data_IF_549613910607
#
_entry.id   IF_549613910607
#
_cell.length_a   1.000
_cell.length_b   1.000
_cell.length_c   1.000
_cell.angle_alpha   90.00
_cell.angle_beta   90.00
_cell.angle_gamma   90.00
#
_symmetry.space_group_name_H-M   'P 1'
#
loop_
_entity.id
_entity.type
_entity.pdbx_description
1 polymer ?
#
# COMPACT_ATOMS: atom_id res chain seq x y z
N UNK A 1 27.65 64.64 -60.41
CA UNK A 1 26.32 64.92 -60.39
C UNK A 1 25.28 64.24 -59.24
N UNK A 2 24.30 64.38 -58.66
CA UNK A 2 24.17 64.02 -57.26
C UNK A 2 23.36 62.57 -57.15
N UNK A 3 23.17 62.36 -56.03
CA UNK A 3 23.40 62.09 -54.77
C UNK A 3 23.62 61.02 -53.86
N UNK A 4 24.12 61.40 -52.35
CA UNK A 4 24.70 62.36 -51.39
C UNK A 4 24.61 61.80 -49.82
N UNK A 5 25.31 62.12 -49.03
CA UNK A 5 25.78 61.84 -47.85
C UNK A 5 24.83 61.98 -46.73
N UNK A 6 24.91 60.43 -45.93
CA UNK A 6 23.96 60.78 -43.94
C UNK A 6 25.15 60.25 -43.60
N UNK A 7 24.78 60.28 -41.83
CA UNK A 7 26.15 59.66 -40.98
C UNK A 7 25.15 59.33 -39.65
N UNK A 8 25.79 58.29 -38.75
CA UNK A 8 25.29 58.16 -37.33
C UNK A 8 24.32 56.72 -37.69
N UNK A 9 24.15 56.75 -36.21
CA UNK A 9 24.13 55.22 -35.66
C UNK A 9 23.51 55.55 -34.27
N UNK A 10 23.11 54.66 -33.35
CA UNK A 10 22.01 53.22 -33.73
C UNK A 10 20.46 53.18 -32.79
N UNK A 11 20.05 51.90 -33.27
CA UNK A 11 19.32 51.42 -31.91
C UNK A 11 17.63 51.68 -31.65
N UNK A 12 17.27 50.04 -31.97
CA UNK A 12 15.91 49.76 -30.52
C UNK A 12 14.81 49.26 -31.02
N UNK A 13 13.88 48.45 -31.06
CA UNK A 13 12.75 47.59 -30.20
C UNK A 13 11.64 47.89 -31.39
N UNK A 14 11.42 46.47 -31.50
CA UNK A 14 9.86 45.94 -31.79
C UNK A 14 9.13 46.31 -32.57
N UNK A 15 7.69 45.08 -33.32
CA UNK A 15 7.02 44.30 -32.14
C UNK A 15 5.81 43.61 -33.63
N UNK A 16 5.84 42.71 -33.64
CA UNK A 16 4.52 41.38 -34.19
C UNK A 16 4.46 41.41 -35.26
N UNK A 17 4.08 40.05 -36.53
CA UNK A 17 4.24 38.89 -36.25
C UNK A 17 3.51 38.27 -37.46
N UNK A 18 3.31 37.16 -38.12
CA UNK A 18 2.10 35.66 -36.92
C UNK A 18 2.00 34.04 -37.99
N UNK A 19 1.78 33.62 -37.48
CA UNK A 19 1.31 32.51 -37.75
C UNK A 19 1.97 31.51 -38.46
N UNK A 20 1.50 30.14 -38.80
CA UNK A 20 1.04 28.87 -38.11
C UNK A 20 1.38 27.57 -37.70
N UNK A 21 1.30 27.35 -37.05
CA UNK A 21 0.38 25.83 -36.62
C UNK A 21 1.61 24.37 -37.49
N UNK A 22 2.09 23.20 -36.11
CA UNK A 22 1.81 22.25 -37.04
C UNK A 22 1.92 21.24 -35.50
N UNK A 23 1.56 19.69 -35.51
CA UNK A 23 0.96 19.27 -34.48
C UNK A 23 1.55 18.00 -34.52
N UNK A 24 1.99 17.60 -33.43
CA UNK A 24 2.75 15.93 -33.12
C UNK A 24 3.35 16.04 -31.95
N UNK A 25 2.80 15.73 -30.83
CA UNK A 25 2.43 14.52 -30.13
C UNK A 25 3.63 13.49 -30.08
N UNK A 26 4.22 13.32 -29.33
CA UNK A 26 5.07 12.09 -29.48
C UNK A 26 5.52 12.24 -27.56
N UNK A 27 5.16 10.90 -27.01
CA UNK A 27 5.64 10.49 -25.57
C UNK A 27 5.36 11.76 -24.15
N UNK A 28 4.42 11.94 -23.99
CA UNK A 28 4.32 12.74 -22.48
C UNK A 28 5.04 11.31 -21.73
N UNK A 29 5.52 11.28 -21.35
CA UNK A 29 6.31 10.48 -20.19
C UNK A 29 5.69 10.13 -19.33
N UNK A 30 4.80 9.39 -18.96
CA UNK A 30 3.67 8.72 -18.17
C UNK A 30 5.04 8.31 -17.12
N UNK A 31 5.99 8.63 -16.05
CA UNK A 31 6.93 8.36 -15.51
C UNK A 31 6.41 7.75 -14.48
N UNK A 32 6.78 5.88 -14.61
CA UNK A 32 6.43 4.91 -13.51
C UNK A 32 6.73 5.35 -12.26
N UNK A 33 5.93 6.23 -11.41
CA UNK A 33 6.12 7.23 -10.62
C UNK A 33 5.41 7.05 -9.80
N UNK A 34 5.84 6.82 -8.38
CA UNK A 34 6.07 6.13 -6.95
C UNK A 34 5.14 7.17 -5.87
N UNK A 35 3.76 6.83 -6.03
CA UNK A 35 2.84 7.41 -5.28
C UNK A 35 3.07 8.11 -3.73
N UNK A 36 3.99 9.11 -3.50
CA UNK A 36 3.77 9.30 -2.34
C UNK A 36 4.22 11.41 -2.51
N UNK A 37 3.36 12.32 -1.58
CA UNK A 37 3.56 13.59 -1.05
C UNK A 37 5.07 13.73 -0.80
N UNK A 38 5.36 15.20 -1.65
CA UNK A 38 7.08 15.93 -1.70
C UNK A 38 6.58 16.85 -0.96
N UNK A 39 6.17 17.01 0.13
CA UNK A 39 5.66 18.05 0.99
C UNK A 39 5.27 17.42 2.42
N UNK A 40 5.57 17.70 3.57
CA UNK A 40 4.86 17.40 4.77
C UNK A 40 3.45 18.18 4.82
N UNK A 41 3.41 19.46 3.99
CA UNK A 41 2.26 19.93 4.30
C UNK A 41 1.28 19.62 3.33
N UNK A 42 1.41 18.53 2.37
CA UNK A 42 0.32 17.83 1.92
C UNK A 42 -0.70 17.41 1.91
N UNK A 43 -1.25 16.54 3.35
CA UNK A 43 -2.09 16.11 4.31
C UNK A 43 -3.37 17.28 4.31
N UNK A 44 -2.60 18.51 4.64
CA UNK A 44 -2.86 19.78 5.20
C UNK A 44 -3.64 20.04 4.35
N UNK A 45 -2.88 20.51 3.20
CA UNK A 45 -3.54 21.32 1.69
C UNK A 45 -4.71 20.12 1.54
N UNK A 46 -4.67 18.91 1.22
CA UNK A 46 -5.69 17.71 0.94
C UNK A 46 -6.74 18.41 1.67
N UNK A 47 -6.42 18.18 3.13
CA UNK A 47 -8.01 18.48 4.18
C UNK A 47 -8.81 20.10 4.25
N UNK A 48 -7.78 21.09 3.80
CA UNK A 48 -8.36 22.58 3.15
C UNK A 48 -8.89 22.48 1.77
N UNK A 49 -9.13 21.58 0.92
CA UNK A 49 -9.74 21.55 -0.28
C UNK A 49 -8.36 21.86 -1.44
N UNK A 50 -7.37 22.05 -1.19
CA UNK A 50 -6.73 22.77 -2.41
C UNK A 50 -6.76 21.72 -3.25
N UNK A 51 -6.66 20.46 -3.16
CA UNK A 51 -6.68 19.46 -4.23
C UNK A 51 -7.96 19.54 -5.20
N UNK A 52 -8.82 20.57 -4.60
CA UNK A 52 -9.83 20.58 -5.63
C UNK A 52 -10.17 22.28 -5.97
N UNK A 53 -9.37 22.89 -5.64
CA UNK A 53 -9.55 24.43 -6.00
C UNK A 53 -8.32 25.01 -7.07
N UNK A 54 -7.65 25.81 -7.09
CA UNK A 54 -7.21 26.48 -8.37
C UNK A 54 -5.62 26.02 -8.34
N UNK A 55 -5.01 25.36 -6.89
CA UNK A 55 -3.79 25.21 -6.84
C UNK A 55 -3.60 23.34 -7.00
N UNK A 56 -5.07 22.91 -7.54
CA UNK A 56 -5.17 21.68 -8.05
C UNK A 56 -4.28 20.94 -8.80
N UNK A 57 -3.89 21.00 -9.68
CA UNK A 57 -3.05 20.40 -11.15
C UNK A 57 -1.51 20.64 -10.31
N UNK A 58 -1.03 21.57 -9.55
CA UNK A 58 -0.02 22.23 -8.79
C UNK A 58 0.03 20.55 -7.56
N UNK A 59 -1.27 20.61 -6.96
CA UNK A 59 -0.97 19.75 -5.78
C UNK A 59 -1.25 18.03 -6.27
N UNK A 60 -1.88 17.96 -7.55
CA UNK A 60 -1.97 16.93 -8.10
C UNK A 60 -0.24 16.40 -8.31
N UNK A 61 0.68 17.08 -8.31
CA UNK A 61 1.84 16.78 -8.90
C UNK A 61 2.51 16.84 -8.08
N UNK A 62 2.80 17.65 -6.66
CA UNK A 62 3.27 17.40 -5.41
C UNK A 62 2.78 16.32 -3.99
N UNK A 63 1.65 16.67 -4.27
CA UNK A 63 0.87 16.09 -3.26
C UNK A 63 -0.07 14.75 -3.75
N UNK A 64 0.28 13.78 -4.51
CA UNK A 64 -0.29 12.87 -5.39
C UNK A 64 -1.16 11.70 -4.89
N UNK A 65 -0.38 11.68 -3.57
CA UNK A 65 -1.26 11.16 -2.58
C UNK A 65 -2.06 11.19 -1.91
N UNK A 66 -1.79 12.74 -1.18
CA UNK A 66 -2.55 13.04 -0.27
C UNK A 66 -4.18 13.57 -1.11
N UNK A 67 -4.00 13.80 -2.19
CA UNK A 67 -5.21 14.65 -3.12
C UNK A 67 -5.62 13.54 -3.97
N UNK A 68 -5.12 12.07 -3.39
CA UNK A 68 -5.47 10.55 -4.28
C UNK A 68 -5.44 10.76 -5.37
N UNK A 69 -4.41 11.59 -6.58
CA UNK A 69 -4.28 11.50 -7.85
C UNK A 69 -3.64 10.21 -8.14
N UNK A 70 -3.07 8.95 -7.36
CA UNK A 70 -2.70 7.81 -7.79
C UNK A 70 -2.96 7.34 -6.54
N UNK A 71 -2.59 5.70 -6.11
CA UNK A 71 -2.48 4.68 -5.15
C UNK A 71 -0.97 4.52 -4.67
N UNK A 72 -0.79 4.04 -3.82
CA UNK A 72 0.38 3.68 -3.37
C UNK A 72 0.22 2.04 -3.79
N UNK A 73 0.67 1.21 -5.15
CA UNK A 73 0.96 -0.07 -5.35
C UNK A 73 1.69 -0.40 -4.19
N UNK A 74 1.33 -0.94 -2.93
CA UNK A 74 2.36 -1.81 -2.30
C UNK A 74 2.53 -3.07 -2.78
N UNK A 75 3.85 -2.97 -3.05
CA UNK A 75 4.50 -4.34 -3.85
C UNK A 75 5.90 -3.97 -4.45
N UNK A 76 6.69 -4.77 -4.07
CA UNK A 76 8.00 -4.48 -4.01
C UNK A 76 8.63 -4.81 -5.55
N UNK A 77 9.49 -3.82 -6.59
CA UNK A 77 9.33 -3.83 -7.80
C UNK A 77 10.35 -4.26 -8.34
N UNK A 78 11.42 -4.59 -7.50
CA UNK A 78 13.19 -5.55 -7.87
C UNK A 78 12.99 -6.71 -7.12
N UNK A 79 13.51 -8.26 -7.32
CA UNK A 79 13.65 -8.92 -6.91
C UNK A 79 14.81 -8.89 -5.62
N UNK A 80 15.97 -8.06 -5.61
CA UNK A 80 16.73 -8.00 -4.68
C UNK A 80 15.81 -7.25 -3.35
N UNK A 81 15.01 -6.56 -3.33
CA UNK A 81 14.34 -5.83 -2.45
C UNK A 81 14.58 -5.91 -0.99
N UNK A 82 14.56 -7.61 -0.65
CA UNK A 82 14.75 -8.26 0.42
C UNK A 82 16.17 -7.91 1.21
N UNK A 83 17.01 -8.36 0.20
CA UNK A 83 19.08 -8.53 0.19
C UNK A 83 19.40 -7.20 0.53
N UNK A 84 18.44 -5.56 -0.20
CA UNK A 84 18.75 -4.67 -0.01
C UNK A 84 18.27 -4.27 1.66
N UNK A 85 16.70 -4.77 1.95
CA UNK A 85 16.80 -4.19 3.11
C UNK A 85 16.87 -4.70 4.12
N UNK A 86 17.94 -5.75 3.62
CA UNK A 86 18.66 -6.90 4.74
C UNK A 86 19.95 -6.08 5.03
N UNK A 87 20.33 -5.41 3.89
CA UNK A 87 21.77 -4.55 4.30
C UNK A 87 21.71 -3.40 4.80
N UNK A 88 20.41 -3.03 5.08
CA UNK A 88 20.30 -1.45 5.54
C UNK A 88 20.12 -0.29 5.03
N UNK A 89 20.14 -0.93 3.27
CA UNK A 89 19.81 -0.21 2.47
C UNK A 89 18.87 1.19 2.32
N UNK A 90 17.47 0.45 2.90
CA UNK A 90 15.87 1.47 3.53
C UNK A 90 16.48 2.32 4.57
N UNK A 91 17.52 2.44 5.10
CA UNK A 91 18.01 3.64 6.35
C UNK A 91 19.46 4.40 5.39
N UNK A 92 19.66 4.02 4.70
CA UNK A 92 20.93 4.38 4.24
C UNK A 92 20.07 4.98 2.73
N UNK A 93 19.66 4.05 2.01
CA UNK A 93 19.40 4.40 0.53
C UNK A 93 17.94 4.83 0.62
N UNK A 94 16.76 5.44 1.54
CA UNK A 94 15.79 5.95 1.54
C UNK A 94 14.98 6.18 0.25
N UNK A 95 15.60 6.77 -0.15
CA UNK A 95 14.75 7.46 -0.93
C UNK A 95 14.38 6.60 -2.86
N UNK A 96 15.70 5.90 -2.75
CA UNK A 96 15.31 4.87 -3.99
C UNK A 96 14.65 3.34 -3.40
N UNK A 97 14.98 3.03 -1.97
CA UNK A 97 14.05 1.84 -1.27
C UNK A 97 12.65 2.41 -1.04
N UNK A 98 12.25 2.98 -0.60
CA UNK A 98 10.73 3.82 -0.58
C UNK A 98 10.23 3.49 -1.78
N UNK A 99 11.00 3.75 -3.09
CA UNK A 99 10.71 3.94 -4.33
C UNK A 99 9.90 2.33 -4.96
N UNK A 100 10.90 1.87 -5.05
CA UNK A 100 11.74 0.54 -5.46
C UNK A 100 11.32 -0.61 -4.37
N UNK A 101 11.04 -0.73 -3.69
CA UNK A 101 11.13 -2.01 -1.99
C UNK A 101 10.03 -1.27 -1.12
N UNK A 102 8.81 -0.64 -1.06
CA UNK A 102 7.72 -0.55 -0.14
C UNK A 102 7.81 -1.56 0.74
N UNK A 103 7.83 -2.44 0.18
CA UNK A 103 7.36 -3.79 1.41
C UNK A 103 8.65 -4.34 2.14
N UNK A 104 9.49 -4.62 1.38
CA UNK A 104 11.10 -5.04 2.16
C UNK A 104 11.45 -3.90 2.95
N UNK A 105 10.87 -2.76 3.20
CA UNK A 105 11.59 -1.23 3.99
C UNK A 105 10.03 -1.48 5.19
N UNK A 106 9.15 -2.34 4.94
CA UNK A 106 7.86 -1.93 6.10
C UNK A 106 7.15 -0.85 5.69
N UNK A 107 7.63 0.25 4.58
CA UNK A 107 6.65 1.72 4.58
C UNK A 107 4.78 1.09 4.05
N UNK A 108 4.65 0.07 3.38
CA UNK A 108 3.56 -0.72 3.41
C UNK A 108 3.70 -2.58 3.91
N UNK A 109 2.23 -2.89 3.89
CA UNK A 109 2.70 -4.28 4.16
C UNK A 109 1.71 -5.18 3.19
N UNK A 110 1.96 -6.40 2.27
CA UNK A 110 0.78 -6.60 1.35
C UNK A 110 -0.20 -7.54 2.54
N UNK A 111 -1.42 -7.29 1.80
CA UNK A 111 -2.57 -8.08 2.04
C UNK A 111 -2.13 -9.37 2.20
N UNK A 112 -2.26 -10.12 3.62
CA UNK A 112 -2.21 -11.56 3.96
C UNK A 112 -3.06 -12.19 3.81
N UNK A 113 -3.28 -13.40 3.27
CA UNK A 113 -4.12 -14.42 2.89
C UNK A 113 -3.93 -15.76 2.41
N UNK A 114 -4.70 -16.62 3.11
CA UNK A 114 -4.52 -17.84 2.33
C UNK A 114 -5.08 -18.10 1.00
N UNK A 115 -4.51 -18.90 0.20
CA UNK A 115 -5.11 -19.10 -1.27
C UNK A 115 -5.86 -20.23 -1.66
N UNK A 116 -5.41 -21.24 -0.73
CA UNK A 116 -6.22 -22.69 -1.34
C UNK A 116 -7.16 -22.59 -0.19
N UNK A 117 -8.34 -23.47 -0.10
CA UNK A 117 -9.48 -23.35 1.02
C UNK A 117 -8.79 -24.33 1.83
N UNK A 118 -8.04 -25.83 2.13
CA UNK A 118 -7.88 -26.49 2.32
C UNK A 118 -6.58 -26.38 3.08
N UNK A 119 -6.32 -24.99 3.55
CA UNK A 119 -5.22 -24.48 4.37
C UNK A 119 -5.25 -24.70 6.12
N UNK A 120 -6.42 -24.49 6.15
CA UNK A 120 -6.31 -24.77 7.80
C UNK A 120 -6.26 -26.19 8.26
N UNK A 121 -6.63 -26.95 6.96
CA UNK A 121 -7.04 -28.59 7.15
C UNK A 121 -5.05 -29.41 7.18
N UNK A 122 -4.57 -28.41 6.30
CA UNK A 122 -2.97 -28.64 5.72
C UNK A 122 -2.40 -28.85 6.81
N UNK A 123 -2.34 -27.01 7.42
CA UNK A 123 -1.87 -26.32 8.46
C UNK A 123 -2.04 -27.20 10.00
N UNK A 124 -3.10 -27.64 10.20
CA UNK A 124 -3.68 -28.90 11.51
C UNK A 124 -2.72 -30.49 10.87
N UNK A 125 -2.95 -30.47 9.83
CA UNK A 125 -1.86 -31.82 9.51
C UNK A 125 -0.66 -31.63 10.05
N UNK A 126 0.06 -30.46 9.99
CA UNK A 126 1.60 -30.09 10.42
C UNK A 126 2.65 -29.96 8.91
N UNK A 127 1.74 -29.59 8.05
CA UNK A 127 2.35 -29.21 6.73
C UNK A 127 3.24 -27.82 6.66
N UNK A 128 2.95 -26.55 7.61
CA UNK A 128 3.56 -25.79 7.78
C UNK A 128 5.24 -25.90 8.11
N UNK A 129 5.07 -26.99 8.86
CA UNK A 129 6.34 -27.53 9.47
C UNK A 129 7.13 -28.38 8.58
N UNK A 130 6.74 -29.53 7.44
CA UNK A 130 7.07 -30.30 6.86
C UNK A 130 7.29 -29.91 5.58
N UNK A 131 6.34 -28.81 5.04
CA UNK A 131 6.71 -28.15 3.67
C UNK A 131 6.52 -26.75 3.86
N UNK A 132 7.06 -25.86 4.35
CA UNK A 132 7.44 -24.63 4.76
C UNK A 132 7.41 -23.61 3.66
N UNK A 133 8.64 -24.28 2.51
CA UNK A 133 8.28 -22.95 1.26
C UNK A 133 7.14 -22.96 0.33
N UNK A 134 6.30 -24.08 0.41
CA UNK A 134 5.04 -23.70 -0.05
C UNK A 134 3.80 -22.96 0.56
N UNK A 135 3.83 -23.49 2.24
CA UNK A 135 2.88 -23.75 2.89
C UNK A 135 3.08 -22.08 3.21
N UNK A 136 4.37 -21.37 3.59
CA UNK A 136 3.89 -19.81 4.01
C UNK A 136 3.84 -19.20 2.55
N UNK A 137 3.55 -19.69 1.54
CA UNK A 137 3.45 -18.95 0.25
C UNK A 137 1.70 -19.51 0.38
N UNK A 138 1.21 -20.38 0.37
CA UNK A 138 0.13 -20.81 -0.12
C UNK A 138 -0.90 -20.57 0.81
N UNK A 139 -1.07 -20.63 1.89
CA UNK A 139 -1.42 -20.53 3.51
C UNK A 139 -0.65 -19.97 4.61
N UNK A 140 -0.41 -18.83 4.37
CA UNK A 140 0.37 -17.77 5.25
C UNK A 140 -0.33 -17.39 6.31
N UNK A 141 -1.91 -17.38 6.28
CA UNK A 141 -2.93 -17.68 7.63
C UNK A 141 -2.83 -18.29 8.73
N UNK A 142 -2.99 -19.40 7.88
CA UNK A 142 -3.28 -20.92 8.47
C UNK A 142 -1.99 -21.41 8.98
N UNK A 143 -0.76 -20.77 8.29
CA UNK A 143 0.55 -20.89 8.75
C UNK A 143 1.35 -20.16 10.19
N UNK A 144 0.25 -18.77 10.11
CA UNK A 144 0.22 -17.90 11.18
C UNK A 144 1.47 -16.77 10.72
N UNK A 145 1.89 -16.86 9.62
CA UNK A 145 2.71 -15.90 9.18
C UNK A 145 2.13 -14.62 9.05
N UNK A 146 0.98 -14.05 8.95
CA UNK A 146 0.02 -13.13 8.87
C UNK A 146 -0.77 -12.78 10.39
N UNK A 147 -0.04 -11.77 10.60
CA UNK A 147 -1.68 -10.59 12.15
C UNK A 147 -2.36 -10.20 11.68
N UNK A 148 -4.00 -10.00 12.09
CA UNK A 148 -4.90 -9.58 11.88
C UNK A 148 -4.73 -8.29 12.38
N UNK A 149 -4.70 -7.06 11.87
CA UNK A 149 -4.55 -6.17 12.32
C UNK A 149 -6.31 -4.60 11.38
N UNK A 150 -6.05 -4.35 12.65
CA UNK A 150 -7.65 -3.29 12.38
C UNK A 150 -7.37 -2.07 12.21
N UNK A 151 -6.94 -1.28 11.04
CA UNK A 151 -6.30 0.11 10.61
C UNK A 151 -7.38 0.70 9.33
N UNK A 152 -7.47 2.00 9.66
CA UNK A 152 -8.13 2.54 8.60
C UNK A 152 -6.75 3.30 7.50
N UNK A 153 -7.40 2.67 6.25
CA UNK A 153 -6.83 2.38 4.70
C UNK A 153 -7.18 3.56 3.64
N UNK A 154 -7.72 4.84 4.47
CA UNK A 154 -8.09 6.16 4.03
C UNK A 154 -7.91 7.02 4.42
N UNK A 155 -7.26 8.44 4.13
CA UNK A 155 -6.83 9.41 5.07
C UNK A 155 -7.93 10.50 5.55
N UNK A 156 -8.78 10.22 5.01
CA UNK A 156 -9.62 10.74 4.87
C UNK A 156 -11.33 10.01 6.15
N UNK A 157 -10.39 9.28 6.51
CA UNK A 157 -11.39 8.13 7.74
C UNK A 157 -11.51 9.07 9.19
N UNK A 158 -11.06 9.97 9.25
CA UNK A 158 -11.46 10.60 10.65
C UNK A 158 -12.40 11.77 10.66
N UNK A 159 -12.10 12.52 9.24
CA UNK A 159 -13.27 13.43 8.72
C UNK A 159 -14.58 12.67 8.46
N UNK A 160 -14.99 11.50 7.82
CA UNK A 160 -16.05 10.57 7.56
C UNK A 160 -16.35 10.34 8.87
N UNK A 161 -15.56 9.76 9.92
CA UNK A 161 -16.10 9.24 10.94
C UNK A 161 -16.93 10.66 11.87
N UNK A 162 -16.04 11.57 12.02
CA UNK A 162 -17.00 12.63 12.44
C UNK A 162 -18.25 13.76 11.63
N UNK A 163 -18.14 13.00 10.58
CA UNK A 163 -19.03 13.79 9.64
C UNK A 163 -20.20 12.39 9.75
N UNK A 164 -20.49 11.35 11.17
CA UNK A 164 -21.18 10.30 11.12
C UNK A 164 -21.48 9.32 9.76
N UNK A 165 -20.36 8.84 8.94
CA UNK A 165 -20.52 8.16 7.51
C UNK A 165 -20.49 6.60 7.99
N UNK A 166 -19.52 6.11 9.56
CA UNK A 166 -19.74 5.38 10.42
C UNK A 166 -21.30 4.46 10.12
N UNK A 167 -22.28 5.54 10.30
CA UNK A 167 -23.77 5.36 10.10
C UNK A 167 -24.80 5.27 8.77
N UNK A 168 -24.25 6.36 8.34
CA UNK A 168 -24.71 6.83 6.93
C UNK A 168 -24.33 5.43 5.81
N UNK A 169 -23.33 5.07 5.64
CA UNK A 169 -22.74 4.23 4.97
C UNK A 169 -21.91 2.94 5.81
N UNK A 170 -22.25 2.13 6.73
CA UNK A 170 -21.67 1.40 7.35
C UNK A 170 -20.92 0.11 6.26
N UNK A 171 -21.55 0.26 5.18
CA UNK A 171 -20.64 -1.16 4.48
C UNK A 171 -19.60 -0.80 3.56
N UNK A 172 -19.14 0.33 3.33
CA UNK A 172 -17.99 0.89 2.91
C UNK A 172 -16.81 1.62 4.13
N UNK A 173 -17.81 2.32 5.04
CA UNK A 173 -16.82 2.97 6.19
C UNK A 173 -16.61 2.34 7.23
N UNK A 174 -17.27 1.11 7.61
CA UNK A 174 -16.53 0.43 8.60
C UNK A 174 -15.47 -0.54 8.08
N UNK A 175 -15.35 -0.58 6.90
CA UNK A 175 -14.09 -1.55 6.22
C UNK A 175 -12.91 -0.86 5.72
N UNK A 176 -13.25 0.38 5.59
CA UNK A 176 -12.16 1.37 5.14
C UNK A 176 -11.31 2.46 6.28
N UNK A 177 -12.40 2.24 7.29
CA UNK A 177 -12.18 2.95 8.33
C UNK A 177 -12.54 2.35 9.59
N UNK A 178 -12.19 1.23 10.31
CA UNK A 178 -12.43 0.69 11.00
C UNK A 178 -11.84 1.47 12.75
N UNK A 179 -10.88 1.80 12.51
CA UNK A 179 -10.40 2.44 13.86
C UNK A 179 -11.26 3.74 14.25
N UNK A 180 -11.26 4.89 13.09
CA UNK A 180 -11.95 5.89 13.54
C UNK A 180 -13.22 5.86 13.47
N UNK A 181 -13.84 4.63 13.12
CA UNK A 181 -15.47 4.12 13.07
C UNK A 181 -15.61 3.32 14.60
N UNK A 182 -14.54 3.38 15.26
CA UNK A 182 -14.64 2.83 16.30
C UNK A 182 -15.09 1.12 16.40
N UNK A 183 -14.49 0.56 15.61
CA UNK A 183 -15.11 -0.78 15.11
C UNK A 183 -13.98 -1.70 15.86
N UNK A 184 -12.98 -1.45 15.68
CA UNK A 184 -12.13 -2.26 17.12
C UNK A 184 -11.37 -0.93 17.50
N UNK A 185 -11.55 -1.75 19.08
CA UNK A 185 -10.56 -0.39 20.33
C UNK A 185 -8.75 -1.30 20.17
N UNK A 186 -8.62 -1.21 21.22
CA UNK A 186 -7.17 -1.06 21.65
C UNK A 186 -7.06 -2.93 21.59
N UNK A 187 -8.20 -3.53 21.08
CA UNK A 187 -7.86 -4.82 20.63
C UNK A 187 -7.57 -5.08 19.53
N UNK A 188 -6.78 -6.68 19.33
CA UNK A 188 -6.68 -7.18 18.10
C UNK A 188 -8.36 -7.70 17.55
N UNK A 189 -8.08 -7.60 16.22
CA UNK A 189 -8.85 -7.56 14.72
C UNK A 189 -9.63 -8.88 15.31
N UNK A 190 -11.08 -9.16 15.86
CA UNK A 190 -11.45 -10.40 16.52
C UNK A 190 -13.00 -10.22 16.59
N UNK A 191 -13.38 -11.45 16.09
CA UNK A 191 -14.77 -11.70 16.10
C UNK A 191 -15.20 -12.18 18.00
N UNK A 192 -16.18 -11.17 18.07
CA UNK A 192 -17.28 -11.01 19.51
C UNK A 192 -17.13 -12.69 19.86
N UNK A 193 -18.15 -13.34 18.82
CA UNK A 193 -18.30 -14.82 18.73
C UNK A 193 -18.22 -15.25 17.88
N UNK A 194 -16.91 -16.24 18.09
CA UNK A 194 -16.65 -16.60 16.24
C UNK A 194 -17.56 -17.52 16.08
N UNK A 195 -17.97 -18.43 16.89
CA UNK A 195 -18.99 -19.50 16.06
C UNK A 195 -20.66 -18.92 15.77
N UNK A 196 -20.48 -17.51 16.15
CA UNK A 196 -21.79 -16.87 15.50
C UNK A 196 -21.80 -16.29 14.76
N UNK A 197 -20.32 -15.56 13.93
CA UNK A 197 -19.88 -15.24 13.03
C UNK A 197 -19.65 -16.25 11.78
N UNK A 198 -18.87 -17.28 12.14
CA UNK A 198 -19.08 -18.64 11.21
C UNK A 198 -20.55 -18.56 10.59
N UNK A 199 -21.72 -18.79 11.51
CA UNK A 199 -23.15 -19.47 10.94
C UNK A 199 -23.63 -18.57 10.33
N UNK A 200 -23.02 -16.86 10.62
CA UNK A 200 -24.27 -15.58 9.98
C UNK A 200 -23.67 -14.73 9.16
N UNK A 201 -21.85 -14.75 9.32
CA UNK A 201 -20.96 -13.55 8.59
C UNK A 201 -21.49 -13.85 6.84
N UNK A 202 -21.88 -15.46 6.54
CA UNK A 202 -22.18 -15.32 4.95
C UNK A 202 -22.55 -14.84 4.57
N UNK A 203 -23.78 -14.59 5.19
CA UNK A 203 -25.22 -13.30 4.08
C UNK A 203 -25.10 -12.72 5.15
N UNK A 204 -25.11 -12.17 6.36
CA UNK A 204 -25.11 -10.97 7.06
C UNK A 204 -24.83 -10.05 7.14
N UNK A 205 -23.39 -10.27 6.62
CA UNK A 205 -21.82 -9.05 6.34
C UNK A 205 -22.49 -8.34 5.45
N UNK A 206 -23.24 -8.73 4.12
CA UNK A 206 -24.08 -7.63 3.25
C UNK A 206 -25.23 -7.36 3.33
N UNK A 207 -26.31 -8.48 3.92
CA UNK A 207 -27.26 -7.89 4.23
C UNK A 207 -27.50 -6.76 5.73
N UNK A 208 -26.70 -6.91 6.74
CA UNK A 208 -26.79 -6.08 8.23
C UNK A 208 -25.29 -5.63 8.46
N UNK A 209 -24.50 -4.88 7.36
CA UNK A 209 -23.40 -4.57 7.77
C UNK A 209 -23.20 -3.56 9.32
N UNK A 210 -23.58 -2.56 9.25
CA UNK A 210 -23.56 -1.86 10.25
C UNK A 210 -23.44 -2.49 11.74
N UNK A 211 -24.38 -3.92 12.09
CA UNK A 211 -24.12 -4.88 13.20
C UNK A 211 -22.60 -5.39 12.78
N UNK A 212 -23.12 -6.43 12.08
CA UNK A 212 -22.34 -7.61 11.45
C UNK A 212 -20.31 -7.27 11.15
N UNK A 213 -20.37 -6.01 10.99
CA UNK A 213 -18.75 -5.30 10.68
C UNK A 213 -18.24 -4.91 11.97
N UNK A 214 -19.17 -4.81 12.79
CA UNK A 214 -18.80 -4.19 14.35
C UNK A 214 -18.84 -5.73 15.15
N UNK A 215 -19.41 -6.82 15.26
CA UNK A 215 -19.40 -7.88 15.95
C UNK A 215 -18.86 -8.89 15.61
N UNK A 216 -18.79 -8.66 14.41
CA UNK A 216 -17.63 -9.98 13.15
C UNK A 216 -16.78 -9.27 12.26
N UNK A 217 -15.63 -8.34 12.70
CA UNK A 217 -15.06 -7.57 11.87
C UNK A 217 -13.67 -8.44 11.07
N UNK A 218 -13.74 -9.87 11.64
CA UNK A 218 -12.81 -10.90 10.88
C UNK A 218 -13.47 -12.01 9.76
N UNK A 219 -14.17 -12.15 10.19
CA UNK A 219 -15.63 -13.00 9.62
C UNK A 219 -15.64 -11.87 7.97
N UNK A 220 -16.32 -10.92 8.80
CA UNK A 220 -16.96 -10.11 7.27
C UNK A 220 -15.96 -9.20 6.56
N UNK A 221 -14.41 -9.73 7.19
CA UNK A 221 -13.38 -9.03 5.82
C UNK A 221 -13.17 -7.10 6.36
N UNK A 222 -13.42 -6.72 7.42
CA UNK A 222 -12.84 -5.62 7.91
C UNK A 222 -11.35 -6.08 8.44
N UNK A 223 -10.95 -6.87 9.01
CA UNK A 223 -9.75 -7.13 9.42
C UNK A 223 -8.98 -7.28 8.42
N UNK A 224 -7.72 -6.17 8.17
CA UNK A 224 -6.39 -6.79 6.97
C UNK A 224 -5.35 -7.56 7.75
N UNK A 225 -5.61 -9.13 7.94
CA UNK A 225 -4.17 -9.61 7.63
C UNK A 225 -3.05 -9.38 7.24
N UNK A 226 -1.91 -8.63 7.60
CA UNK A 226 -0.71 -8.49 7.41
C UNK A 226 0.35 -9.58 7.71
N UNK A 227 1.50 -9.52 6.69
CA UNK A 227 2.66 -10.35 6.95
C UNK A 227 3.67 -9.21 7.86
N UNK A 228 4.03 -10.24 8.76
CA UNK A 228 4.97 -8.86 9.85
C UNK A 228 6.03 -9.69 10.63
N UNK A 229 7.03 -9.17 10.67
CA UNK A 229 7.81 -9.66 11.88
C UNK A 229 7.28 -9.99 13.24
N UNK A 230 7.66 -11.15 13.81
CA UNK A 230 6.81 -11.23 15.24
C UNK A 230 7.47 -10.91 16.61
N UNK A 231 8.88 -10.37 15.70
CA UNK A 231 9.94 -10.29 17.35
C UNK A 231 11.12 -8.99 16.53
N UNK A 232 10.86 -7.81 17.50
CA UNK A 232 11.73 -7.25 17.11
C UNK A 232 13.07 -7.02 16.93
N UNK A 233 13.77 -8.35 17.09
CA UNK A 233 15.15 -8.92 16.77
C UNK A 233 15.62 -9.69 15.36
N UNK A 234 14.01 -9.76 14.52
CA UNK A 234 14.30 -10.88 13.40
C UNK A 234 15.18 -9.60 12.31
N UNK A 235 15.16 -8.77 12.40
CA UNK A 235 16.32 -8.02 11.42
C UNK A 235 17.86 -8.02 11.77
N UNK A 236 17.64 -8.06 13.22
CA UNK A 236 19.18 -8.25 13.94
C UNK A 236 19.66 -9.60 13.77
N UNK A 237 19.17 -10.88 13.80
CA UNK A 237 18.82 -11.88 13.27
C UNK A 237 19.46 -12.47 11.53
N UNK A 238 18.25 -11.54 11.09
CA UNK A 238 18.58 -11.95 9.22
C UNK A 238 20.12 -11.39 9.15
N UNK A 239 20.14 -10.31 9.47
CA UNK A 239 21.28 -9.49 9.25
C UNK A 239 22.75 -10.67 9.69
N UNK A 240 22.19 -11.71 10.63
CA UNK A 240 23.60 -12.86 10.90
C UNK A 240 23.12 -13.74 10.22
N UNK A 241 22.73 -13.86 9.31
CA UNK A 241 22.39 -15.15 8.05
C UNK A 241 21.70 -16.12 9.09
N UNK A 242 20.52 -16.19 10.24
CA UNK A 242 19.81 -16.67 10.04
C UNK A 242 18.86 -17.33 10.05
N UNK A 243 17.98 -16.55 8.86
CA UNK A 243 17.35 -16.66 7.71
C UNK A 243 17.82 -18.45 7.06
N UNK A 244 19.06 -18.33 6.87
CA UNK A 244 19.59 -19.26 6.18
C UNK A 244 20.10 -20.33 7.09
N UNK A 245 20.60 -20.38 8.08
CA UNK A 245 21.60 -21.43 8.82
C UNK A 245 19.80 -21.68 9.94
N UNK A 246 18.63 -20.81 10.22
CA UNK A 246 17.64 -21.92 10.73
C UNK A 246 16.64 -21.72 10.50
N UNK A 247 16.37 -21.65 8.90
CA UNK A 247 15.06 -21.33 8.05
C UNK A 247 13.46 -22.18 8.56
N UNK A 248 13.74 -22.92 9.01
CA UNK A 248 12.10 -23.36 9.39
C UNK A 248 11.30 -22.60 10.58
N UNK A 249 12.15 -21.98 11.37
CA UNK A 249 11.83 -21.05 12.62
C UNK A 249 11.79 -19.95 11.98
N UNK A 250 12.90 -19.01 10.69
CA UNK A 250 13.24 -17.67 11.07
C UNK A 250 12.16 -17.82 9.33
N UNK A 251 11.80 -18.44 8.97
CA UNK A 251 10.78 -18.11 7.96
C UNK A 251 9.28 -17.90 8.46
N UNK A 252 8.79 -18.26 9.22
CA UNK A 252 7.71 -18.80 10.49
C UNK A 252 7.52 -17.50 11.43
N UNK A 253 8.80 -16.77 12.03
CA UNK A 253 9.21 -16.12 13.23
C UNK A 253 8.91 -15.10 12.75
N UNK A 254 10.08 -14.63 11.67
CA UNK A 254 10.75 -13.53 10.67
C UNK A 254 10.19 -13.19 9.43
N UNK A 255 9.05 -13.59 8.86
CA UNK A 255 8.84 -13.27 7.16
C UNK A 255 8.66 -12.17 6.78
N UNK A 256 9.07 -10.96 7.33
CA UNK A 256 9.40 -9.94 6.77
C UNK A 256 11.19 -9.66 6.58
N UNK A 257 12.33 -9.63 7.85
CA UNK A 257 13.13 -10.19 7.52
C UNK A 257 13.80 -10.46 6.96
N UNK A 258 13.12 -11.89 6.45
CA UNK A 258 13.64 -13.25 5.74
C UNK A 258 13.06 -12.84 4.13
N UNK A 259 12.25 -12.50 4.27
CA UNK A 259 11.74 -12.54 1.96
C UNK A 259 10.59 -12.97 2.15
N UNK A 260 10.01 -13.88 2.75
CA UNK A 260 8.60 -14.52 2.95
C UNK A 260 7.46 -13.80 2.75
N UNK A 261 7.87 -12.14 2.87
CA UNK A 261 6.11 -11.26 2.96
C UNK A 261 6.54 -10.65 1.61
N UNK A 262 7.69 -10.63 0.80
CA UNK A 262 8.01 -10.34 -0.64
C UNK A 262 7.89 -11.51 -1.44
N UNK A 263 8.07 -12.69 -1.03
CA UNK A 263 7.34 -13.95 -1.87
C UNK A 263 6.12 -13.86 -1.96
N UNK A 264 5.28 -13.49 -1.03
CA UNK A 264 3.44 -13.74 -0.92
C UNK A 264 3.51 -12.60 -1.89
N UNK A 265 4.02 -11.43 -2.41
CA UNK A 265 3.71 -10.46 -2.93
C UNK A 265 3.93 -10.85 -5.07
N UNK A 266 4.93 -12.00 -5.32
CA UNK A 266 5.52 -12.07 -6.18
C UNK A 266 4.45 -13.71 -6.97
N UNK A 267 4.08 -14.49 -5.87
CA UNK A 267 3.23 -15.71 -6.11
C UNK A 267 1.88 -14.96 -6.01
N UNK A 268 1.41 -13.82 -5.95
CA UNK A 268 -0.09 -13.18 -6.16
C UNK A 268 -0.16 -12.43 -7.01
N UNK A 269 1.09 -12.29 -7.74
CA UNK A 269 1.33 -11.33 -9.25
C UNK A 269 1.55 -12.80 -10.23
N UNK A 270 1.76 -13.48 -9.69
CA UNK A 270 1.96 -14.89 -10.69
C UNK A 270 0.39 -15.80 -11.14
N UNK A 271 0.12 -16.15 -9.59
CA UNK A 271 -1.39 -16.53 -9.79
C UNK A 271 -2.41 -15.55 -11.13
N UNK A 272 -2.46 -13.97 -10.77
CA UNK A 272 -3.07 -13.66 -11.28
C UNK A 272 -2.73 -13.79 -12.77
N UNK A 273 -1.54 -13.36 -13.35
CA UNK A 273 -1.14 -13.72 -14.71
C UNK A 273 -1.12 -15.13 -15.35
N UNK A 274 -1.48 -15.64 -14.64
CA UNK A 274 -2.07 -18.08 -14.84
C UNK A 274 -3.49 -18.01 -15.40
N UNK A 275 -4.70 -16.59 -14.41
CA UNK A 275 -5.85 -16.51 -14.67
C UNK A 275 -6.46 -16.17 -15.50
N UNK A 276 -5.60 -15.38 -16.36
CA UNK A 276 -6.03 -14.16 -17.37
C UNK A 276 -6.03 -14.53 -18.92
#
# INVERSE_FOLDING_TARGET
TPRGMATARPELLVILSLARSAWADETYAASTGYCNDKSTSCAGWAKSGECQGENSEMLARMCPLSCSTCQLECADKHEFCGSWAKKGDCATNPGYMIKECPTSCGICTPTCKDIHTDCPGWSSAGACGENPSYMLKTCPVSCGVCKDECKDTHPDCPGWALSGHCFKNPGFVLKTCPASCEVCGDSLCADKNVTQCEIWGPDQCSLNPGAMLRDCPKTCGVCSSVCYDKEEACGDWASKGECEANPASMLALCPQSCGVCQELEKYKKEIKDEIQ
#
